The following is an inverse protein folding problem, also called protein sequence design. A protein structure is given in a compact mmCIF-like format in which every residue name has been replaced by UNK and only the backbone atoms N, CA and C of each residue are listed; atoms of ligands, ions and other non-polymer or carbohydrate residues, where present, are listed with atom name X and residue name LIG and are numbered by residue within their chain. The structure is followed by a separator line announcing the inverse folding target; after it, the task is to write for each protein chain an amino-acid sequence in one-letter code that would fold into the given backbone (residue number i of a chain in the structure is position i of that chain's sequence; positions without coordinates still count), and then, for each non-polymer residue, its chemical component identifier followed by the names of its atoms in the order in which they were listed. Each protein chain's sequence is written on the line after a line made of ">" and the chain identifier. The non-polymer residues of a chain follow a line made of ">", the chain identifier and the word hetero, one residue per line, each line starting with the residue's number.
data_IF_563886992534
#
_entry.id   IF_563886992534
#
_cell.length_a   1.000
_cell.length_b   1.000
_cell.length_c   1.000
_cell.angle_alpha   90.00
_cell.angle_beta   90.00
_cell.angle_gamma   90.00
#
_symmetry.space_group_name_H-M   'P 1'
#
loop_
_entity.id
_entity.type
_entity.pdbx_description
1 polymer ?
#
# COMPACT_ATOMS: atom_id res chain seq x y z
N UNK A 1 7.03 3.57 16.12
CA UNK A 1 8.00 4.57 15.62
C UNK A 1 9.32 4.38 16.28
N UNK A 2 10.35 5.14 15.43
CA UNK A 2 11.57 4.99 15.64
C UNK A 2 11.75 4.81 17.30
N UNK A 3 11.36 5.26 18.39
CA UNK A 3 11.16 5.31 19.60
C UNK A 3 11.11 3.53 19.78
N UNK A 4 10.60 2.82 19.28
CA UNK A 4 10.51 1.38 19.56
C UNK A 4 11.37 0.54 18.86
N UNK A 5 12.43 1.22 18.21
CA UNK A 5 13.33 0.68 17.70
C UNK A 5 14.80 1.01 18.82
N UNK A 6 14.76 1.93 19.70
CA UNK A 6 15.67 2.63 20.36
C UNK A 6 16.46 3.66 19.36
N UNK A 7 15.73 4.06 18.13
CA UNK A 7 16.51 4.72 17.39
C UNK A 7 15.79 6.32 17.67
N UNK A 8 16.89 7.00 17.40
CA UNK A 8 16.57 8.84 17.70
C UNK A 8 15.42 9.10 16.50
N UNK A 9 14.60 9.63 16.94
CA UNK A 9 13.37 9.85 16.43
C UNK A 9 13.06 11.71 16.27
N UNK A 10 12.83 11.79 15.02
CA UNK A 10 12.86 13.45 15.09
C UNK A 10 11.17 13.15 14.19
N UNK A 11 10.21 13.97 14.65
CA UNK A 11 8.97 14.19 14.64
C UNK A 11 8.50 15.60 13.71
N UNK A 12 7.99 15.65 12.49
CA UNK A 12 7.56 16.76 11.59
C UNK A 12 6.50 16.44 11.58
N UNK A 13 5.43 17.47 11.84
CA UNK A 13 3.97 17.63 10.69
C UNK A 13 4.11 18.46 9.94
N UNK A 14 4.30 17.83 8.96
CA UNK A 14 4.07 18.18 7.22
C UNK A 14 3.06 18.79 6.88
N UNK A 15 1.60 18.61 7.55
CA UNK A 15 0.46 19.17 7.11
C UNK A 15 0.26 20.69 7.70
N UNK A 16 0.93 20.69 8.78
CA UNK A 16 0.54 22.20 9.50
C UNK A 16 1.57 22.98 8.48
N UNK A 17 2.92 22.51 8.32
CA UNK A 17 3.73 22.90 7.71
C UNK A 17 3.05 23.54 6.14
N UNK A 18 2.33 22.71 5.45
CA UNK A 18 2.01 22.98 4.07
C UNK A 18 0.34 23.83 4.42
N UNK A 19 -0.13 24.12 5.35
CA UNK A 19 -1.56 24.93 5.78
C UNK A 19 -1.41 26.49 5.76
N UNK A 20 0.06 26.85 5.92
CA UNK A 20 0.12 28.23 5.95
C UNK A 20 0.15 29.05 4.56
N UNK A 21 -0.91 30.30 4.63
CA UNK A 21 -0.81 31.24 3.54
C UNK A 21 0.68 30.97 1.99
N UNK A 22 0.16 30.96 1.00
CA UNK A 22 0.73 30.21 -0.02
C UNK A 22 2.61 30.39 -0.18
N UNK A 23 2.71 31.31 0.08
CA UNK A 23 4.33 31.70 0.49
C UNK A 23 4.75 31.44 1.90
N UNK A 24 4.45 31.33 3.25
CA UNK A 24 5.21 30.79 4.42
C UNK A 24 5.37 29.45 4.20
N UNK A 25 4.31 28.15 3.76
CA UNK A 25 4.30 27.05 3.48
C UNK A 25 5.45 26.94 3.25
N UNK A 26 6.30 27.57 1.84
CA UNK A 26 7.49 26.80 1.08
C UNK A 26 8.80 26.94 2.11
N UNK A 27 8.66 28.00 3.09
CA UNK A 27 9.97 28.55 3.88
C UNK A 27 10.36 27.60 5.04
N UNK A 28 8.88 27.47 5.66
CA UNK A 28 8.72 26.32 6.52
C UNK A 28 9.33 24.84 6.03
N UNK A 29 8.86 24.71 5.49
CA UNK A 29 9.13 23.13 4.55
C UNK A 29 10.58 22.62 4.07
N UNK A 30 11.49 24.02 3.88
CA UNK A 30 12.74 24.07 3.12
C UNK A 30 13.56 24.10 4.45
N UNK A 31 13.11 24.48 5.53
CA UNK A 31 13.72 24.91 6.88
C UNK A 31 13.98 23.67 7.63
N UNK A 32 12.58 22.81 7.35
CA UNK A 32 12.86 21.26 7.96
C UNK A 32 13.74 20.66 7.25
N UNK A 33 13.91 20.63 5.82
CA UNK A 33 14.40 19.79 4.87
C UNK A 33 16.08 20.31 5.33
N UNK A 34 16.58 21.59 5.81
CA UNK A 34 17.43 21.74 6.20
C UNK A 34 17.91 21.09 7.09
N UNK A 35 16.86 21.05 8.44
CA UNK A 35 17.40 20.46 9.95
C UNK A 35 18.04 19.05 9.74
N UNK A 36 16.82 18.77 8.54
CA UNK A 36 16.85 16.71 8.32
C UNK A 36 18.52 16.63 7.51
N UNK A 37 18.67 17.72 6.47
CA UNK A 37 20.14 17.11 5.89
C UNK A 37 21.36 18.25 6.58
N UNK A 38 21.36 18.85 7.47
CA UNK A 38 22.55 18.93 8.42
C UNK A 38 22.36 17.86 9.73
N UNK A 39 21.18 17.14 10.14
CA UNK A 39 21.51 16.12 10.56
C UNK A 39 22.10 15.05 10.29
N UNK A 40 21.78 14.55 9.14
CA UNK A 40 22.13 13.22 8.15
C UNK A 40 23.39 13.31 7.34
N UNK A 41 23.87 14.57 7.60
CA UNK A 41 25.04 15.16 6.52
C UNK A 41 25.13 14.77 5.18
N UNK A 42 23.63 14.78 4.53
CA UNK A 42 23.67 14.71 3.32
C UNK A 42 23.46 12.81 3.58
N UNK A 43 23.22 12.34 4.41
CA UNK A 43 22.80 10.38 4.45
C UNK A 43 21.88 10.22 4.62
N UNK A 44 20.64 10.90 3.85
CA UNK A 44 19.19 10.78 4.21
C UNK A 44 18.50 9.59 3.28
N UNK A 45 17.95 8.83 3.68
CA UNK A 45 16.90 7.91 2.96
C UNK A 45 15.54 8.10 2.98
N UNK A 46 14.82 8.71 2.25
CA UNK A 46 13.58 8.92 2.01
C UNK A 46 13.00 8.21 1.67
N UNK A 47 11.72 7.82 2.62
CA UNK A 47 10.76 6.58 2.11
C UNK A 47 9.27 7.41 2.36
N UNK A 48 8.39 7.33 1.87
CA UNK A 48 6.84 7.78 1.64
C UNK A 48 5.72 6.63 1.17
N UNK A 49 4.80 6.91 1.71
CA UNK A 49 3.41 6.58 0.99
C UNK A 49 2.44 7.20 0.49
N UNK A 50 1.79 7.34 -0.91
CA UNK A 50 0.88 8.53 -1.22
C UNK A 50 0.09 8.38 -1.92
N UNK A 51 -1.33 8.58 -1.91
CA UNK A 51 -1.88 8.17 -3.45
C UNK A 51 -2.25 9.11 -3.95
N UNK A 52 -1.64 10.31 -3.93
CA UNK A 52 -1.71 11.41 -5.03
C UNK A 52 -0.59 12.48 -4.99
N UNK A 53 0.43 11.34 -5.45
CA UNK A 53 1.61 11.96 -5.99
C UNK A 53 2.38 13.40 -6.50
N UNK A 54 0.45 13.92 -7.40
CA UNK A 54 0.93 14.79 -8.19
C UNK A 54 0.76 15.91 -6.73
N UNK A 55 0.29 15.53 -5.57
CA UNK A 55 0.32 16.57 -4.61
C UNK A 55 1.70 17.28 -3.82
N UNK A 56 2.22 16.38 -3.99
CA UNK A 56 3.67 16.58 -3.72
C UNK A 56 4.50 17.96 -4.27
N UNK A 57 5.07 18.54 -3.23
CA UNK A 57 6.00 19.64 -3.16
C UNK A 57 6.85 19.51 -4.21
N UNK A 58 7.40 19.78 -5.10
CA UNK A 58 8.50 19.84 -5.86
C UNK A 58 9.89 19.30 -5.43
N UNK A 59 10.22 19.74 -4.05
CA UNK A 59 11.54 20.08 -3.17
C UNK A 59 11.24 18.82 -2.40
N UNK A 60 10.36 18.28 -2.27
CA UNK A 60 9.98 16.64 -1.30
C UNK A 60 10.20 15.95 -2.81
N UNK A 61 9.63 15.63 -4.18
CA UNK A 61 9.70 14.65 -5.01
C UNK A 61 10.87 14.48 -5.16
N UNK A 62 11.96 15.76 -5.19
CA UNK A 62 13.40 15.10 -6.13
C UNK A 62 14.12 14.88 -4.96
N UNK A 63 13.55 14.38 -3.08
CA UNK A 63 14.66 13.81 -2.57
C UNK A 63 14.42 12.01 -2.84
N UNK A 64 13.09 11.82 -3.55
CA UNK A 64 12.82 10.45 -3.21
C UNK A 64 14.01 9.62 -4.81
N UNK A 65 14.95 9.43 -4.67
CA UNK A 65 15.84 9.26 -5.25
C UNK A 65 15.54 7.72 -5.90
N UNK A 66 15.56 6.57 -5.19
CA UNK A 66 14.86 5.39 -5.24
C UNK A 66 13.94 4.57 -6.49
N UNK A 67 13.77 6.28 -6.58
CA UNK A 67 12.23 6.40 -7.70
C UNK A 67 10.92 6.07 -7.00
N UNK A 68 9.97 6.01 -7.93
CA UNK A 68 8.74 6.08 -7.29
C UNK A 68 8.06 4.40 -7.47
N UNK A 69 7.13 3.65 -6.52
CA UNK A 69 7.20 2.23 -6.80
C UNK A 69 5.66 2.17 -6.88
N UNK A 70 5.05 1.82 -7.48
CA UNK A 70 3.83 1.32 -7.46
C UNK A 70 3.48 -0.13 -7.17
N UNK A 71 2.14 0.40 -6.11
CA UNK A 71 1.74 -0.81 -5.30
C UNK A 71 0.24 -1.23 -5.68
N UNK A 72 -0.24 -2.52 -6.71
CA UNK A 72 -1.55 -2.61 -6.93
C UNK A 72 -2.02 -3.73 -5.85
N UNK A 73 -3.26 -3.97 -6.46
CA UNK A 73 -3.98 -4.91 -5.75
C UNK A 73 -2.99 -6.27 -5.47
N UNK A 74 -3.33 -6.90 -4.34
CA UNK A 74 -2.13 -8.54 -4.46
C UNK A 74 -2.80 -9.66 -4.96
N UNK A 75 -2.03 -10.11 -5.39
CA UNK A 75 -2.19 -11.48 -6.04
C UNK A 75 -2.68 -12.35 -5.38
N UNK A 76 -3.54 -13.35 -5.98
CA UNK A 76 -3.84 -14.61 -5.08
C UNK A 76 -3.01 -14.95 -3.96
N UNK A 77 -0.94 -15.14 -3.94
CA UNK A 77 -0.20 -15.67 -3.66
C UNK A 77 0.03 -14.62 -1.99
N UNK A 78 0.32 -13.56 -2.41
CA UNK A 78 0.42 -12.63 -1.72
C UNK A 78 -0.96 -12.50 -0.30
N UNK A 79 -2.06 -12.53 -1.24
CA UNK A 79 -3.35 -12.31 -0.54
C UNK A 79 -3.25 -13.75 0.76
N UNK A 80 -2.95 -15.36 0.29
CA UNK A 80 -2.72 -16.54 0.73
C UNK A 80 -1.93 -16.45 2.34
N UNK A 81 -0.38 -15.37 1.89
CA UNK A 81 -0.07 -14.61 2.98
C UNK A 81 -0.47 -13.84 4.12
N UNK A 82 -0.84 -13.19 3.45
CA UNK A 82 -1.65 -11.65 3.86
C UNK A 82 -2.82 -12.41 5.01
N UNK A 83 -3.60 -13.76 4.12
CA UNK A 83 -4.50 -13.98 5.59
C UNK A 83 -4.31 -15.11 6.51
N UNK A 84 -2.76 -16.37 5.98
CA UNK A 84 -2.06 -16.64 7.49
C UNK A 84 -1.65 -15.84 8.47
N UNK A 85 -0.93 -14.35 8.24
CA UNK A 85 -0.91 -13.73 9.19
C UNK A 85 -2.13 -13.35 9.97
N UNK A 86 -3.03 -12.43 9.36
CA UNK A 86 -4.32 -11.98 10.02
C UNK A 86 -5.07 -13.36 10.66
N UNK A 87 -5.14 -14.60 10.63
CA UNK A 87 -5.29 -15.78 11.36
C UNK A 87 -5.36 -15.88 12.06
N UNK A 88 -3.70 -16.13 11.98
CA UNK A 88 -2.94 -16.53 13.30
C UNK A 88 -2.83 -15.65 13.93
N UNK A 89 -3.03 -14.00 14.12
CA UNK A 89 -3.26 -13.23 15.28
C UNK A 89 -4.49 -13.13 15.46
N UNK A 90 -5.66 -13.50 14.87
CA UNK A 90 -6.97 -13.76 15.44
C UNK A 90 -7.41 -14.11 16.36
N UNK A 91 -6.48 -15.72 15.46
CA UNK A 91 -7.35 -16.79 15.92
C UNK A 91 -8.03 -16.98 15.37
N UNK A 92 -8.65 -16.71 13.86
CA UNK A 92 -9.65 -16.38 13.21
C UNK A 92 -10.17 -17.62 12.27
N UNK A 93 -11.28 -18.29 12.79
CA UNK A 93 -11.07 -19.79 12.16
C UNK A 93 -12.56 -19.70 10.83
N UNK A 94 -11.93 -20.69 10.01
CA UNK A 94 -13.52 -20.94 8.89
C UNK A 94 -12.82 -21.13 7.42
N UNK A 95 -13.62 -21.38 6.90
CA UNK A 95 -13.77 -21.35 5.44
C UNK A 95 -13.17 -19.83 4.56
N UNK A 96 -12.00 -19.66 4.18
CA UNK A 96 -11.98 -18.15 3.23
C UNK A 96 -12.72 -17.86 2.03
N UNK A 97 -13.57 -16.36 2.48
CA UNK A 97 -14.10 -15.96 1.36
C UNK A 97 -13.59 -16.33 -0.44
N UNK A 98 -14.43 -16.08 -1.08
CA UNK A 98 -13.63 -15.69 -2.54
C UNK A 98 -13.38 -14.06 -2.28
N UNK A 99 -11.73 -13.97 -2.04
CA UNK A 99 -11.01 -12.61 -2.16
C UNK A 99 -10.71 -11.86 -2.96
N UNK A 100 -11.31 -12.08 -4.25
CA UNK A 100 -10.72 -11.70 -5.39
C UNK A 100 -11.09 -10.31 -5.24
N UNK A 101 -9.87 -9.35 -6.17
CA UNK A 101 -9.51 -8.16 -5.61
C UNK A 101 -9.97 -7.40 -4.50
N UNK A 102 -9.55 -8.21 -3.31
CA UNK A 102 -9.54 -7.52 -1.75
C UNK A 102 -7.91 -7.13 -1.98
N UNK A 103 -7.77 -6.39 -0.08
CA UNK A 103 -6.61 -5.80 -0.18
C UNK A 103 -6.28 -6.17 1.37
N UNK A 104 -4.76 -6.09 1.70
CA UNK A 104 -4.26 -6.09 2.79
C UNK A 104 -5.32 -5.83 4.01
N UNK A 105 -5.96 -4.77 3.95
CA UNK A 105 -6.82 -3.81 4.91
C UNK A 105 -8.02 -4.28 4.95
N UNK A 106 -8.45 -5.11 3.74
CA UNK A 106 -9.96 -5.70 3.77
C UNK A 106 -10.02 -7.10 5.01
N UNK A 107 -8.65 -7.82 4.04
CA UNK A 107 -8.41 -9.49 4.58
C UNK A 107 -8.27 -9.15 6.03
N UNK A 108 -7.59 -8.46 7.00
CA UNK A 108 -7.34 -7.82 8.20
C UNK A 108 -8.69 -7.79 9.17
N UNK A 109 -9.46 -6.84 8.60
CA UNK A 109 -10.76 -6.21 8.95
C UNK A 109 -11.88 -7.25 9.17
N UNK A 110 -11.49 -8.56 8.21
CA UNK A 110 -12.83 -9.61 8.18
C UNK A 110 -12.52 -10.33 9.17
N UNK A 111 -11.06 -10.85 9.38
CA UNK A 111 -9.96 -11.40 10.55
C UNK A 111 -10.20 -10.58 12.10
N UNK A 112 -10.45 -9.88 12.03
CA UNK A 112 -10.80 -8.91 13.15
C UNK A 112 -11.88 -8.67 13.54
N UNK A 113 -13.64 -8.44 12.48
CA UNK A 113 -14.70 -9.03 12.71
C UNK A 113 -14.90 -10.22 13.62
N UNK A 114 -14.71 -11.40 12.87
CA UNK A 114 -14.53 -12.45 12.95
C UNK A 114 -14.41 -12.46 14.68
N UNK A 115 -13.02 -12.53 14.77
CA UNK A 115 -13.01 -12.29 16.31
C UNK A 115 -13.71 -11.44 17.20
N UNK A 116 -14.07 -10.00 17.08
CA UNK A 116 -14.83 -8.86 18.20
C UNK A 116 -16.08 -9.18 17.93
N UNK A 117 -16.30 -10.32 16.66
CA UNK A 117 -18.07 -10.70 16.77
C UNK A 117 -18.39 -11.83 16.94
N UNK A 118 -17.41 -12.68 17.32
CA UNK A 118 -17.50 -14.21 17.73
C UNK A 118 -17.85 -15.20 16.67
N UNK A 119 -17.84 -14.59 15.33
CA UNK A 119 -18.60 -14.70 14.16
C UNK A 119 -16.92 -15.89 13.36
N UNK A 120 -17.53 -16.61 12.34
CA UNK A 120 -16.60 -17.40 11.28
C UNK A 120 -15.90 -16.23 10.35
N UNK A 121 -15.20 -16.52 9.99
CA UNK A 121 -14.61 -15.67 8.37
C UNK A 121 -15.94 -15.42 7.52
N UNK A 122 -16.16 -17.15 7.01
CA UNK A 122 -17.25 -16.62 6.33
C UNK A 122 -18.62 -15.12 6.29
N UNK A 123 -18.95 -15.62 7.82
CA UNK A 123 -20.09 -14.10 8.42
C UNK A 123 -19.45 -13.10 8.27
N UNK A 124 -18.06 -12.98 8.75
CA UNK A 124 -17.54 -11.58 8.68
C UNK A 124 -17.47 -11.06 7.24
N UNK A 125 -16.96 -11.75 6.17
CA UNK A 125 -17.09 -11.59 4.76
C UNK A 125 -17.99 -10.88 4.13
N UNK A 126 -19.52 -11.46 4.64
CA UNK A 126 -20.31 -10.65 4.26
C UNK A 126 -20.84 -9.08 4.56
N UNK A 127 -19.82 -8.85 5.50
CA UNK A 127 -19.89 -7.52 6.20
C UNK A 127 -18.60 -6.60 5.28
N UNK A 128 -18.11 -6.88 3.82
CA UNK A 128 -17.09 -6.71 3.45
C UNK A 128 -17.27 -6.23 2.08
N UNK A 129 -16.91 -4.67 1.71
CA UNK A 129 -17.25 -4.84 0.17
C UNK A 129 -15.73 -4.47 -0.35
N UNK A 130 -15.29 -4.50 -1.10
CA UNK A 130 -14.09 -4.55 -1.69
C UNK A 130 -13.66 -2.78 -2.46
N UNK A 131 -12.68 -2.88 -2.09
CA UNK A 131 -12.21 -1.14 -2.32
C UNK A 131 -11.91 -1.65 -4.23
N UNK A 132 -11.76 -2.78 -4.55
CA UNK A 132 -11.55 -3.11 -5.95
C UNK A 132 -12.96 -2.82 -6.97
N UNK A 133 -13.87 -2.70 -5.99
CA UNK A 133 -15.38 -2.64 -6.36
C UNK A 133 -16.19 -1.31 -5.94
N UNK A 134 -15.83 -0.38 -4.70
CA UNK A 134 -15.88 0.78 -4.84
C UNK A 134 -15.08 1.72 -4.60
N UNK A 135 -13.98 1.61 -5.18
CA UNK A 135 -13.18 3.24 -5.82
C UNK A 135 -12.58 2.24 -6.82
N UNK A 136 -13.65 1.64 -7.74
CA UNK A 136 -12.96 0.79 -8.66
C UNK A 136 -12.21 1.78 -9.81
N UNK A 137 -12.73 3.23 -10.28
CA UNK A 137 -12.88 4.57 -10.91
C UNK A 137 -11.16 4.94 -10.22
N UNK A 138 -11.16 4.99 -9.46
CA UNK A 138 -10.01 5.76 -8.48
C UNK A 138 -8.54 4.79 -8.82
N UNK A 139 -9.02 3.93 -8.45
CA UNK A 139 -7.84 2.30 -8.85
C UNK A 139 -7.53 2.12 -10.54
N UNK A 140 -8.64 2.23 -11.35
CA UNK A 140 -8.23 2.65 -12.60
C UNK A 140 -7.43 4.22 -13.15
N UNK A 141 -7.61 5.08 -12.58
CA UNK A 141 -6.97 6.36 -12.58
C UNK A 141 -5.47 6.03 -12.20
N UNK A 142 -5.52 5.68 -11.11
CA UNK A 142 -3.86 5.48 -10.52
C UNK A 142 -3.23 4.32 -11.41
N UNK A 143 -3.77 3.32 -11.58
CA UNK A 143 -2.84 2.32 -12.53
C UNK A 143 -2.56 3.17 -14.14
N UNK A 144 -3.59 4.01 -14.80
CA UNK A 144 -3.45 4.83 -15.62
C UNK A 144 -1.99 5.45 -15.57
N UNK A 145 -2.11 6.43 -14.28
CA UNK A 145 -0.90 7.33 -14.16
C UNK A 145 0.39 6.58 -13.75
N UNK A 146 0.27 5.52 -13.23
CA UNK A 146 1.23 4.72 -12.88
C UNK A 146 2.07 4.09 -14.17
N UNK A 147 1.43 2.91 -15.16
CA UNK A 147 1.74 2.76 -15.86
C UNK A 147 2.66 3.26 -16.94
N UNK A 148 4.09 2.55 -17.32
CA UNK A 148 5.23 3.11 -17.68
C UNK A 148 5.88 4.22 -17.03
N UNK A 149 5.52 4.89 -16.12
CA UNK A 149 6.36 5.75 -15.19
C UNK A 149 6.66 5.72 -13.88
N UNK A 150 6.02 4.48 -13.14
CA UNK A 150 6.86 4.23 -11.83
C UNK A 150 7.57 2.84 -11.82
N UNK A 151 7.91 2.36 -11.03
CA UNK A 151 8.17 0.84 -10.85
C UNK A 151 7.43 0.17 -10.35
N UNK A 152 7.39 -1.25 -10.76
CA UNK A 152 6.36 -2.35 -10.13
C UNK A 152 7.18 -2.75 -8.53
N UNK A 153 6.34 -2.75 -7.67
CA UNK A 153 6.57 -2.83 -6.17
C UNK A 153 6.45 -5.03 -5.85
N UNK A 154 6.00 -5.66 -7.39
CA UNK A 154 5.52 -6.85 -6.84
C UNK A 154 6.81 -7.60 -8.13
N UNK A 155 7.06 -6.81 -9.19
CA UNK A 155 7.68 -7.62 -10.07
C UNK A 155 9.15 -6.35 -10.50
N UNK A 156 10.28 -6.74 -10.91
CA UNK A 156 11.42 -6.32 -11.41
C UNK A 156 11.19 -5.32 -12.36
N UNK A 157 11.22 -4.38 -12.50
CA UNK A 157 11.38 -3.54 -13.54
C UNK A 157 10.02 -2.21 -13.24
N UNK A 158 9.72 -2.10 -14.59
CA UNK A 158 8.37 -0.56 -14.60
C UNK A 158 7.36 -1.20 -14.09
N UNK A 159 6.43 -0.53 -13.97
CA UNK A 159 4.92 -1.14 -13.77
C UNK A 159 4.44 -1.02 -15.18
N UNK A 160 3.42 -1.98 -15.94
CA UNK A 160 3.19 -1.68 -16.69
C UNK A 160 0.95 -2.01 -16.20
N UNK A 161 0.57 -1.76 -16.40
CA UNK A 161 -1.21 -1.82 -16.49
C UNK A 161 -1.59 -1.68 -17.62
N UNK A 162 -2.39 -3.47 -18.52
CA UNK A 162 -3.21 -3.25 -19.49
C UNK A 162 -4.58 -3.74 -18.74
N UNK A 163 -5.36 -2.98 -19.09
CA UNK A 163 -7.10 -2.57 -19.26
C UNK A 163 -7.22 -4.18 -19.76
N UNK A 164 -6.86 -4.79 -21.16
CA UNK A 164 -7.29 -6.05 -20.95
C UNK A 164 -6.85 -7.27 -20.43
N UNK A 165 -5.51 -7.16 -19.50
CA UNK A 165 -5.14 -8.35 -18.92
C UNK A 165 -6.22 -8.93 -18.04
N UNK A 166 -6.95 -9.63 -18.43
CA UNK A 166 -7.56 -10.81 -17.58
C UNK A 166 -6.49 -11.13 -16.63
N UNK A 167 -6.42 -10.96 -14.90
CA UNK A 167 -5.76 -11.02 -13.85
C UNK A 167 -5.55 -12.62 -14.17
N UNK A 168 -4.40 -13.70 -14.26
CA UNK A 168 -4.06 -14.90 -14.41
C UNK A 168 -4.91 -15.38 -13.18
N UNK A 169 -5.71 -16.18 -13.92
CA UNK A 169 -6.26 -17.03 -12.54
C UNK A 169 -5.28 -18.14 -12.25
N UNK A 170 -3.94 -17.97 -11.83
CA UNK A 170 -3.20 -18.91 -11.06
C UNK A 170 -4.20 -20.18 -10.40
N UNK A 171 -4.80 -21.10 -11.09
CA UNK A 171 -5.64 -21.95 -10.01
C UNK A 171 -5.92 -23.31 -10.67
N UNK A 172 -5.53 -23.64 -11.78
CA UNK A 172 -5.76 -25.09 -12.38
C UNK A 172 -4.93 -25.88 -12.97
N UNK A 173 -3.88 -26.49 -12.23
CA UNK A 173 -2.99 -27.45 -12.37
C UNK A 173 -3.81 -28.86 -12.64
N UNK A 174 -4.36 -28.73 -13.62
CA UNK A 174 -4.76 -30.45 -14.50
C UNK A 174 -3.22 -31.28 -14.09
N UNK A 175 -3.57 -31.80 -13.25
CA UNK A 175 -2.51 -33.46 -13.21
C UNK A 175 -3.66 -34.28 -14.00
N UNK A 176 -2.83 -33.79 -15.59
CA UNK A 176 -2.97 -35.49 -16.42
C UNK A 176 -2.33 -36.67 -15.90
N UNK A 177 -2.97 -37.46 -15.62
CA UNK A 177 -2.52 -38.71 -14.84
C UNK A 177 -1.95 -39.53 -16.03
N UNK A 178 -1.28 -40.49 -15.83
CA UNK A 178 -0.27 -41.14 -17.29
C UNK A 178 -0.45 -42.04 -18.01
N UNK A 179 -0.12 -42.38 -18.63
CA UNK A 179 0.03 -43.56 -19.16
C UNK A 179 2.02 -43.93 -19.54
#
# INVERSE_FOLDING_TARGET
>A
TGNAAGIPTIAFDLGAMQNSLIGASGERLRAALAVIDAISQGRSLWIATCNAIATLPPELRRRFTLGTYFFDLPTAEEREQIWSIYQAKYDAQGERPNDDGWTGAEIKECCRKAYRLHMSITEAASYTVPVSRSAAEQIKSLRQSASGKFLSASAPGVYHWDENSVTPIAGRRLRAAGE
#
